data_IF_569292400914
#
_entry.id   IF_569292400914
#
_cell.length_a   1.000
_cell.length_b   1.000
_cell.length_c   1.000
_cell.angle_alpha   90.00
_cell.angle_beta   90.00
_cell.angle_gamma   90.00
#
_symmetry.space_group_name_H-M   'P 1'
#
loop_
_entity.id
_entity.type
_entity.pdbx_description
1 polymer ?
#
# COMPACT_ATOMS: atom_id res chain seq x y z
N UNK A 1 12.17 9.62 1.13
CA UNK A 1 11.94 8.38 2.57
C UNK A 1 10.74 7.40 1.63
N UNK A 2 11.07 6.42 2.22
CA UNK A 2 9.88 5.18 1.47
C UNK A 2 8.30 5.36 2.11
N UNK A 3 7.76 4.73 1.68
CA UNK A 3 6.25 5.17 2.32
C UNK A 3 6.39 4.32 3.48
N UNK A 4 6.96 3.01 4.09
CA UNK A 4 7.06 2.54 5.45
C UNK A 4 7.80 3.71 6.47
N UNK A 5 8.45 3.90 6.08
CA UNK A 5 9.10 4.96 6.78
C UNK A 5 8.25 6.23 6.99
N UNK A 6 7.42 6.67 6.71
CA UNK A 6 6.60 8.07 6.71
C UNK A 6 5.55 7.34 7.39
N UNK A 7 5.16 5.99 7.03
CA UNK A 7 3.96 5.72 7.90
C UNK A 7 3.99 5.31 9.63
N UNK A 8 5.65 5.03 9.43
CA UNK A 8 6.03 4.63 10.76
C UNK A 8 5.96 5.77 11.74
N UNK A 9 6.88 6.82 11.41
CA UNK A 9 6.82 7.93 11.67
C UNK A 9 5.50 8.42 11.90
N UNK A 10 4.39 8.82 11.10
CA UNK A 10 3.03 9.14 11.35
C UNK A 10 2.64 8.23 12.67
N UNK A 11 2.55 7.02 12.97
CA UNK A 11 1.91 6.40 13.81
C UNK A 11 3.12 6.86 15.11
N UNK A 12 4.02 6.49 15.27
CA UNK A 12 4.94 6.99 16.41
C UNK A 12 4.59 8.79 16.88
N UNK A 13 4.36 9.57 16.08
CA UNK A 13 3.88 10.70 15.72
C UNK A 13 2.40 10.78 16.62
N UNK A 14 1.58 10.40 16.04
CA UNK A 14 0.55 10.23 16.51
C UNK A 14 0.16 9.68 18.44
N UNK A 15 1.01 8.30 18.61
CA UNK A 15 0.73 7.69 20.17
C UNK A 15 1.21 8.40 20.63
N UNK A 16 2.68 9.52 20.25
CA UNK A 16 3.60 10.68 21.24
C UNK A 16 2.56 11.63 22.13
N UNK A 17 1.59 11.77 20.65
CA UNK A 17 0.61 13.19 21.30
C UNK A 17 -0.20 12.25 22.69
N UNK A 18 -0.89 11.60 21.56
CA UNK A 18 -1.59 10.87 22.75
C UNK A 18 -1.38 10.90 24.03
N UNK A 19 -0.02 9.84 23.93
CA UNK A 19 1.03 9.44 25.22
C UNK A 19 0.28 10.44 26.25
N UNK A 20 1.28 11.70 25.54
CA UNK A 20 1.88 13.11 26.73
C UNK A 20 0.18 13.48 27.02
N UNK A 21 -0.78 13.24 26.29
CA UNK A 21 -1.91 14.18 26.83
C UNK A 21 -2.70 13.07 27.90
N UNK A 22 -2.69 11.84 27.77
CA UNK A 22 -2.98 11.04 29.15
C UNK A 22 -2.41 11.45 29.76
N UNK A 23 -1.13 11.31 29.76
CA UNK A 23 -0.05 11.35 31.04
C UNK A 23 -0.44 13.20 31.73
N UNK A 24 -0.82 14.00 31.20
CA UNK A 24 -1.19 15.38 31.13
C UNK A 24 -2.40 15.20 32.24
N UNK A 25 -3.40 14.96 31.53
CA UNK A 25 -4.90 14.31 32.46
C UNK A 25 -4.61 13.70 33.96
N UNK A 26 -3.79 12.57 33.94
CA UNK A 26 -3.45 12.10 35.02
C UNK A 26 -3.04 12.16 35.88
N UNK A 27 -1.90 13.53 35.79
CA UNK A 27 -1.07 13.92 36.59
C UNK A 27 -2.06 15.35 37.21
N UNK A 28 -2.80 15.83 36.01
CA UNK A 28 -3.50 17.07 36.74
C UNK A 28 -4.64 16.48 37.77
N UNK A 29 -5.05 15.77 37.66
CA UNK A 29 -6.48 14.94 38.08
C UNK A 29 -5.79 14.22 39.19
N UNK A 30 -4.76 13.44 39.25
CA UNK A 30 -4.60 12.07 40.02
C UNK A 30 -3.39 12.77 41.34
N UNK A 31 -2.47 13.65 40.77
CA UNK A 31 -1.18 14.48 41.60
C UNK A 31 -0.28 13.15 41.99
N UNK A 32 -0.59 11.54 40.78
CA UNK A 32 0.57 10.76 40.80
C UNK A 32 2.02 11.31 40.54
N UNK A 33 2.91 11.14 41.18
CA UNK A 33 4.47 11.68 40.86
C UNK A 33 4.81 10.36 40.00
N UNK A 34 4.68 9.99 38.58
CA UNK A 34 5.12 8.66 37.84
C UNK A 34 6.44 9.47 37.94
N UNK A 35 7.35 7.86 37.77
CA UNK A 35 9.29 7.96 37.55
C UNK A 35 9.51 7.76 36.18
N UNK A 36 10.53 8.75 35.75
CA UNK A 36 10.55 8.86 34.20
C UNK A 36 11.11 7.73 33.52
N UNK A 37 11.43 6.95 34.25
CA UNK A 37 11.65 5.60 33.75
C UNK A 37 10.42 4.61 33.87
N UNK A 38 9.51 4.49 34.44
CA UNK A 38 8.04 4.23 34.43
C UNK A 38 7.52 5.02 32.61
N UNK A 39 7.49 5.95 32.21
CA UNK A 39 6.88 6.98 31.47
C UNK A 39 7.56 6.43 29.92
N UNK A 40 8.91 6.00 30.14
CA UNK A 40 10.23 5.86 29.22
C UNK A 40 9.57 3.97 28.82
N UNK A 41 9.69 3.53 29.35
CA UNK A 41 8.88 2.04 29.39
C UNK A 41 8.05 1.51 28.97
N UNK A 42 6.57 2.29 29.29
CA UNK A 42 5.11 2.34 28.64
C UNK A 42 5.11 2.94 27.08
N UNK A 43 5.94 4.06 27.07
CA UNK A 43 5.84 5.15 25.79
C UNK A 43 6.83 3.44 24.71
N UNK A 44 7.77 3.01 25.38
CA UNK A 44 7.98 2.15 24.40
C UNK A 44 7.31 0.93 23.83
N UNK A 45 6.13 0.26 24.95
CA UNK A 45 5.53 -0.72 24.85
C UNK A 45 4.51 -0.14 23.96
N UNK A 46 3.41 0.58 24.52
CA UNK A 46 2.64 0.90 23.80
C UNK A 46 2.70 2.39 22.80
N UNK A 47 3.73 2.82 22.74
CA UNK A 47 3.65 3.44 21.84
C UNK A 47 4.67 3.35 20.42
N UNK A 48 5.67 2.72 20.32
CA UNK A 48 6.81 2.49 19.33
C UNK A 48 6.32 1.07 19.44
N UNK A 49 6.50 -0.01 20.14
CA UNK A 49 6.25 -1.87 20.03
C UNK A 49 4.49 -1.27 19.35
N UNK A 50 3.17 -1.27 18.83
CA UNK A 50 2.49 -1.64 18.37
C UNK A 50 2.62 -0.70 16.57
N UNK A 51 3.19 0.50 16.62
CA UNK A 51 3.44 0.45 15.09
C UNK A 51 4.57 0.38 14.44
N UNK A 52 5.36 -0.68 15.10
CA UNK A 52 6.75 -1.33 14.59
C UNK A 52 5.85 -2.84 14.04
N UNK A 53 5.15 -2.99 15.18
CA UNK A 53 4.29 -4.30 14.90
C UNK A 53 3.24 -4.07 13.40
N UNK A 54 2.51 -2.87 13.53
CA UNK A 54 1.87 -1.97 12.22
C UNK A 54 2.78 -3.08 11.04
N UNK A 55 3.99 -1.86 10.87
CA UNK A 55 4.58 -1.64 9.83
C UNK A 55 5.50 -3.09 9.79
N UNK A 56 6.06 -4.02 10.48
CA UNK A 56 6.43 -4.98 10.21
C UNK A 56 5.44 -5.96 9.27
N UNK A 57 4.21 -5.85 9.63
CA UNK A 57 2.96 -7.32 8.96
C UNK A 57 3.02 -6.60 7.54
N UNK A 58 2.96 -5.27 7.02
CA UNK A 58 2.78 -4.69 6.04
C UNK A 58 3.87 -4.62 5.26
N UNK A 59 5.44 -4.62 5.56
CA UNK A 59 6.33 -4.44 4.95
C UNK A 59 6.68 -4.94 4.06
N UNK A 60 6.98 -6.11 3.86
CA UNK A 60 7.59 -6.90 2.60
C UNK A 60 6.37 -6.76 1.31
N UNK A 61 4.84 -6.48 1.56
CA UNK A 61 4.05 -5.59 0.28
C UNK A 61 4.23 -4.81 0.12
N UNK A 62 4.65 -3.85 1.05
CA UNK A 62 4.59 -2.03 1.18
C UNK A 62 6.33 -2.18 0.38
N UNK A 63 7.37 -2.44 0.76
CA UNK A 63 8.37 -2.68 0.19
C UNK A 63 8.47 -3.14 -1.14
N UNK A 64 7.98 -4.11 -1.50
CA UNK A 64 7.96 -4.79 -2.77
C UNK A 64 7.31 -3.76 -4.04
N UNK A 65 6.27 -3.11 -3.37
CA UNK A 65 5.42 -1.85 -4.28
C UNK A 65 6.79 -1.20 -4.99
N UNK A 66 7.85 -0.52 -3.94
CA UNK A 66 8.05 0.59 -4.40
C UNK A 66 9.72 -0.34 -4.98
N UNK A 67 10.17 -1.48 -4.88
CA UNK A 67 10.98 -2.34 -5.28
C UNK A 67 11.21 -1.94 -6.66
N UNK A 68 12.51 -2.22 -7.12
CA UNK A 68 13.02 -2.67 -8.42
C UNK A 68 12.69 -3.96 -8.78
N UNK A 69 12.11 -4.66 -8.30
CA UNK A 69 12.12 -6.63 -8.35
C UNK A 69 11.04 -6.32 -9.75
N UNK A 70 11.11 -6.85 -10.95
CA UNK A 70 10.66 -7.21 -12.19
C UNK A 70 9.08 -8.23 -11.94
N UNK A 71 9.48 -9.32 -10.87
CA UNK A 71 8.92 -10.42 -10.51
C UNK A 71 7.64 -10.51 -10.12
N UNK A 72 6.77 -11.19 -10.86
CA UNK A 72 5.42 -10.96 -10.49
C UNK A 72 5.26 -11.23 -8.82
N UNK A 73 4.42 -10.70 -8.17
CA UNK A 73 3.91 -10.98 -6.69
C UNK A 73 3.61 -12.01 -6.63
N UNK A 74 3.92 -12.69 -5.75
CA UNK A 74 3.64 -14.31 -5.05
C UNK A 74 2.40 -13.95 -3.18
N UNK A 75 2.40 -12.93 -3.35
CA UNK A 75 1.19 -12.91 -1.97
C UNK A 75 0.41 -13.66 -1.85
N UNK A 76 0.07 -14.10 -0.79
CA UNK A 76 -1.53 -14.33 -0.93
C UNK A 76 -2.59 -13.72 -1.00
N UNK A 77 -3.93 -14.05 -1.24
CA UNK A 77 -5.55 -13.41 -1.85
C UNK A 77 -4.91 -12.21 -2.72
N UNK A 78 -4.41 -12.90 -3.40
CA UNK A 78 -3.84 -12.15 -5.33
C UNK A 78 -4.79 -12.31 -5.85
N UNK A 79 -5.27 -11.48 -6.90
CA UNK A 79 -6.22 -12.44 -7.80
C UNK A 79 -5.41 -11.94 -9.43
N UNK A 80 -5.57 -12.66 -10.16
CA UNK A 80 -4.16 -12.54 -11.39
C UNK A 80 -5.52 -12.25 -12.71
N UNK A 81 -5.37 -11.64 -13.58
CA UNK A 81 -6.05 -11.50 -14.75
C UNK A 81 -5.15 -10.99 -16.12
N UNK A 82 -5.84 -11.60 -17.24
CA UNK A 82 -4.83 -11.62 -18.66
C UNK A 82 -5.76 -10.70 -19.21
N UNK A 83 -5.34 -9.24 -19.02
CA UNK A 83 -6.24 -8.07 -19.74
C UNK A 83 -6.04 -8.25 -21.22
N UNK A 84 -6.54 -7.53 -21.88
CA UNK A 84 -6.45 -7.22 -23.18
C UNK A 84 -6.22 -5.66 -23.15
N UNK A 85 -5.22 -5.39 -23.85
CA UNK A 85 -4.77 -3.50 -23.98
C UNK A 85 -4.95 -3.48 -25.17
N UNK A 86 -5.66 -2.45 -25.57
CA UNK A 86 -6.03 -1.40 -26.90
C UNK A 86 -4.97 -0.42 -26.96
N UNK A 87 -3.89 -0.60 -27.43
CA UNK A 87 -3.48 1.03 -27.34
C UNK A 87 -3.64 1.48 -28.75
N UNK A 88 -3.83 3.34 -28.62
CA UNK A 88 -3.61 4.09 -29.72
C UNK A 88 -2.32 4.32 -30.17
N UNK A 89 -1.56 4.11 -29.47
CA UNK A 89 -0.35 4.95 -30.07
C UNK A 89 0.83 3.68 -30.03
N UNK A 90 1.61 4.38 -31.07
CA UNK A 90 2.91 3.39 -31.60
C UNK A 90 3.76 2.62 -29.86
N UNK A 91 3.81 3.58 -28.91
CA UNK A 91 4.69 3.26 -27.36
C UNK A 91 3.64 2.96 -26.78
N UNK A 92 3.19 1.50 -26.81
CA UNK A 92 2.58 0.67 -25.92
C UNK A 92 2.71 1.00 -24.29
N UNK A 93 3.88 1.24 -24.08
CA UNK A 93 4.47 0.71 -22.63
C UNK A 93 3.68 2.69 -22.00
N UNK A 94 4.56 3.13 -22.72
CA UNK A 94 3.93 5.00 -21.89
C UNK A 94 2.53 5.07 -21.83
N UNK A 95 1.74 5.11 -23.54
CA UNK A 95 0.37 4.48 -23.30
C UNK A 95 -0.47 3.97 -22.03
N UNK A 96 0.36 2.84 -21.48
CA UNK A 96 -0.04 2.06 -20.73
C UNK A 96 0.00 2.60 -19.04
N UNK A 97 1.44 2.82 -18.71
CA UNK A 97 1.18 4.04 -17.80
C UNK A 97 0.84 5.41 -17.76
N UNK A 98 0.79 6.02 -18.92
CA UNK A 98 -0.79 6.94 -18.71
C UNK A 98 -1.74 6.70 -18.21
N UNK A 99 -2.12 5.31 -18.75
CA UNK A 99 -3.70 5.40 -18.80
C UNK A 99 -3.68 5.04 -16.94
N UNK A 100 -2.91 4.07 -16.57
CA UNK A 100 -2.66 3.45 -14.87
C UNK A 100 -2.62 4.55 -14.18
N UNK A 101 -1.95 5.97 -14.23
CA UNK A 101 -1.43 7.04 -13.44
C UNK A 101 -2.81 7.84 -13.61
N UNK A 102 -3.54 8.10 -14.66
CA UNK A 102 -4.92 8.45 -14.48
C UNK A 102 -5.81 7.85 -13.40
N UNK A 103 -5.84 7.04 -12.60
CA UNK A 103 -6.73 5.89 -12.33
C UNK A 103 -6.55 5.74 -11.04
N UNK A 104 -4.86 5.11 -11.02
CA UNK A 104 -3.93 4.73 -9.88
C UNK A 104 -2.92 5.62 -9.70
N UNK A 105 -2.01 5.54 -8.51
CA UNK A 105 -1.01 6.20 -8.13
C UNK A 105 0.13 5.11 -8.39
N UNK A 106 0.84 5.64 -9.42
CA UNK A 106 1.95 4.63 -9.48
C UNK A 106 3.24 4.82 -8.64
N UNK A 107 3.78 3.57 -8.19
CA UNK A 107 4.51 3.50 -7.30
C UNK A 107 5.45 3.28 -7.79
N UNK A 108 5.98 2.74 -8.99
CA UNK A 108 7.13 1.99 -9.73
C UNK A 108 6.55 1.95 -10.84
N UNK A 109 7.48 2.28 -12.08
CA UNK A 109 7.63 2.15 -13.17
C UNK A 109 8.74 1.47 -13.97
N UNK A 110 9.18 0.52 -14.52
CA UNK A 110 10.09 -0.15 -15.41
C UNK A 110 9.93 -0.09 -17.12
N UNK A 111 10.89 0.86 -17.80
CA UNK A 111 10.11 0.61 -19.29
C UNK A 111 10.90 -1.10 -19.87
N UNK A 112 12.04 -1.20 -19.46
CA UNK A 112 12.97 -2.36 -19.60
C UNK A 112 11.91 -3.55 -19.61
N UNK A 113 12.11 -3.55 -18.32
CA UNK A 113 10.88 -4.89 -17.63
C UNK A 113 9.37 -4.86 -18.33
N UNK A 114 9.11 -3.46 -18.76
CA UNK A 114 7.58 -3.19 -19.00
C UNK A 114 6.66 -3.21 -18.07
N UNK A 115 6.94 -2.90 -17.06
CA UNK A 115 6.05 -3.39 -15.60
C UNK A 115 5.98 -1.87 -15.11
N UNK A 116 4.51 -1.99 -14.13
CA UNK A 116 3.80 -0.63 -13.54
C UNK A 116 3.35 -1.19 -12.26
N UNK A 117 4.18 -0.93 -11.31
CA UNK A 117 3.24 -0.91 -10.03
C UNK A 117 2.49 0.26 -9.33
N UNK A 118 1.63 -0.45 -8.97
CA UNK A 118 0.72 0.69 -8.71
C UNK A 118 -0.59 0.44 -6.85
N UNK A 119 -0.79 1.42 -6.30
CA UNK A 119 -1.48 1.36 -5.73
C UNK A 119 -2.94 2.06 -6.30
N UNK A 120 -4.04 1.45 -5.30
CA UNK A 120 -5.19 2.49 -4.46
C UNK A 120 -4.96 3.37 -3.54
N UNK A 121 -5.63 4.85 -3.18
CA UNK A 121 -5.52 5.55 -2.56
C UNK A 121 -5.23 4.56 -1.01
N UNK A 122 -4.03 4.27 -0.72
CA UNK A 122 -3.46 3.71 0.70
C UNK A 122 -3.81 4.80 1.48
N UNK A 123 -5.01 4.95 2.34
CA UNK A 123 -4.80 5.93 3.83
C UNK A 123 -4.73 5.19 5.05
N UNK A 124 -4.06 6.04 6.35
CA UNK A 124 -3.82 5.44 7.44
C UNK A 124 -5.02 4.44 7.93
N UNK A 125 -6.46 4.50 7.37
CA UNK A 125 -7.35 4.18 7.94
C UNK A 125 -7.67 2.93 6.70
N UNK A 126 -7.26 2.98 5.86
CA UNK A 126 -7.37 2.07 4.58
C UNK A 126 -6.11 1.90 4.06
N UNK A 127 -5.52 0.47 3.60
CA UNK A 127 -3.96 0.29 3.43
C UNK A 127 -4.80 -0.38 1.98
N UNK A 128 -5.82 0.02 1.03
CA UNK A 128 -6.00 0.05 0.12
C UNK A 128 -5.49 -1.76 -0.86
N UNK A 129 -5.25 -1.50 -2.29
CA UNK A 129 -5.05 -2.77 -3.03
C UNK A 129 -3.63 -2.29 -3.59
N UNK A 130 -3.10 -3.33 -3.86
CA UNK A 130 -1.62 -2.52 -4.98
C UNK A 130 -1.73 -3.51 -5.38
N UNK A 131 -1.18 -2.96 -7.22
CA UNK A 131 -1.43 -3.89 -8.26
C UNK A 131 -0.20 -3.93 -8.89
N UNK A 132 0.09 -5.08 -9.76
CA UNK A 132 1.64 -4.80 -10.88
C UNK A 132 0.58 -5.48 -12.15
N UNK A 133 1.30 -4.53 -13.45
CA UNK A 133 0.86 -4.48 -14.52
C UNK A 133 1.75 -5.09 -15.40
N UNK A 134 2.36 -6.02 -16.33
CA UNK A 134 3.11 -6.41 -17.48
C UNK A 134 2.71 -6.16 -18.28
N UNK A 135 3.12 -5.47 -19.33
CA UNK A 135 2.58 -5.47 -20.95
C UNK A 135 3.62 -6.81 -21.59
N UNK A 136 2.89 -8.02 -22.14
CA UNK A 136 2.87 -8.41 -22.96
C UNK A 136 3.27 -7.90 -24.42
N UNK A 137 4.00 -9.19 -25.22
CA UNK A 137 4.03 -8.91 -26.58
C UNK A 137 2.98 -8.60 -27.43
N UNK A 138 2.01 -9.95 -26.97
CA UNK A 138 0.86 -10.13 -27.71
C UNK A 138 -0.47 -8.78 -27.83
N UNK A 139 0.06 -7.82 -27.10
CA UNK A 139 -1.26 -6.51 -27.19
C UNK A 139 -2.23 -6.78 -26.12
N UNK A 140 -1.88 -7.57 -24.84
CA UNK A 140 -2.26 -8.24 -23.49
C UNK A 140 -1.44 -7.82 -22.71
N UNK A 141 -2.15 -7.83 -21.37
CA UNK A 141 -1.52 -6.54 -20.07
C UNK A 141 -1.66 -8.34 -19.02
N UNK A 142 -0.66 -8.73 -18.58
CA UNK A 142 -0.72 -8.98 -17.31
C UNK A 142 -1.13 -8.32 -16.25
N UNK A 143 -2.46 -8.31 -15.62
CA UNK A 143 -3.08 -7.47 -14.32
C UNK A 143 -2.69 -8.43 -13.04
N UNK A 144 -1.61 -8.33 -12.09
CA UNK A 144 -1.91 -8.71 -10.87
C UNK A 144 -2.43 -7.86 -9.33
N UNK A 145 -3.21 -7.82 -9.05
CA UNK A 145 -3.94 -7.25 -7.61
C UNK A 145 -4.02 -8.16 -6.17
N UNK A 146 -3.21 -7.25 -5.16
CA UNK A 146 -3.04 -8.17 -4.49
C UNK A 146 -3.69 -7.27 -2.84
N UNK A 147 -4.44 -7.54 -2.05
CA UNK A 147 -4.78 -6.93 -0.89
C UNK A 147 -3.50 -7.14 0.18
N UNK A 148 -3.86 -6.05 0.93
CA UNK A 148 -2.64 -5.38 1.86
C UNK A 148 -2.47 -6.48 3.19
N UNK A 149 -4.49 -7.14 3.51
CA UNK A 149 -4.80 -8.25 4.28
C UNK A 149 -5.63 -9.04 3.32
N UNK A 150 -4.81 -10.40 3.41
CA UNK A 150 -5.78 -11.30 2.38
C UNK A 150 -6.69 -12.26 2.59
N UNK A 151 -7.25 -11.58 4.39
CA UNK A 151 -8.07 -12.99 4.72
C UNK A 151 -9.73 -11.95 5.06
N UNK A 152 -9.94 -11.02 4.19
CA UNK A 152 -11.23 -10.41 4.53
C UNK A 152 -11.89 -10.48 3.53
N UNK A 153 -13.63 -10.84 3.33
CA UNK A 153 -14.41 -10.64 2.50
C UNK A 153 -14.38 -9.47 1.70
N UNK A 154 -14.22 -8.35 2.59
CA UNK A 154 -14.56 -6.93 1.85
C UNK A 154 -13.16 -6.61 1.10
N UNK A 155 -11.83 -6.91 1.82
CA UNK A 155 -11.11 -6.80 0.56
C UNK A 155 -11.22 -7.80 -0.44
N UNK A 156 -12.14 -8.74 -0.83
CA UNK A 156 -11.93 -9.69 -1.69
C UNK A 156 -12.92 -8.86 -2.81
N UNK A 157 -14.05 -7.92 -2.07
CA UNK A 157 -14.86 -7.41 -3.12
C UNK A 157 -13.76 -6.33 -3.95
N UNK A 158 -13.02 -5.49 -3.18
CA UNK A 158 -12.63 -4.57 -3.39
C UNK A 158 -11.48 -4.66 -4.42
N UNK A 159 -10.91 -5.86 -4.22
CA UNK A 159 -10.07 -6.37 -5.17
C UNK A 159 -10.42 -6.70 -6.43
N UNK A 160 -11.43 -7.51 -6.54
CA UNK A 160 -12.48 -7.62 -7.52
C UNK A 160 -12.88 -6.73 -8.20
N UNK A 161 -13.36 -5.55 -7.88
CA UNK A 161 -13.84 -4.27 -8.33
C UNK A 161 -12.38 -3.11 -8.88
N UNK A 162 -11.34 -3.24 -8.18
CA UNK A 162 -10.01 -2.84 -8.68
C UNK A 162 -9.83 -3.61 -10.23
N UNK A 163 -9.56 -4.80 -10.22
CA UNK A 163 -9.54 -5.57 -11.54
C UNK A 163 -10.68 -5.19 -12.50
N UNK A 164 -11.78 -5.12 -12.11
CA UNK A 164 -12.61 -4.64 -13.62
C UNK A 164 -12.31 -2.99 -13.77
N UNK A 165 -12.17 -2.22 -12.52
CA UNK A 165 -11.51 -1.21 -13.32
C UNK A 165 -10.97 -0.95 -14.04
N UNK A 166 -9.24 -1.51 -14.10
CA UNK A 166 -8.28 -1.92 -14.49
C UNK A 166 -8.34 -2.63 -15.82
N UNK A 167 -9.74 -3.25 -15.97
CA UNK A 167 -9.32 -3.86 -17.14
C UNK A 167 -10.43 -2.79 -18.05
N UNK A 168 -11.20 -1.86 -17.62
CA UNK A 168 -11.71 -0.88 -17.94
C UNK A 168 -10.59 0.29 -18.32
N UNK A 169 -10.31 0.38 -17.59
CA UNK A 169 -9.00 1.57 -18.37
C UNK A 169 -7.94 1.41 -18.82
N UNK A 170 -7.52 -0.69 -19.34
CA UNK A 170 -6.72 -0.79 -20.30
C UNK A 170 -7.38 -0.89 -21.79
N UNK A 171 -8.96 -1.56 -21.58
CA UNK A 171 -9.33 -1.86 -22.61
C UNK A 171 -11.28 -0.86 -22.00
N UNK A 172 -11.32 0.77 -22.95
CA UNK A 172 -12.21 1.39 -22.47
C UNK A 172 -13.82 0.83 -23.08
N UNK A 173 -13.58 -0.15 -23.63
CA UNK A 173 -14.78 -0.36 -24.96
C UNK A 173 -15.36 -1.84 -24.61
N UNK A 174 -15.06 -2.59 -23.01
CA UNK A 174 -16.00 -3.97 -23.01
C UNK A 174 -15.94 -4.43 -21.85
#
# INVERSE_FOLDING_TARGET
>A
MKFTTKLFLAWMFIFLIFYITVIAIISLFWGIRIQFWQLLLVFFIAGVLPPAVITWFFYKRLDYMESENPDPPAFSGQKKALLAFRARSNNLYAEMLQKIDKSFIVSYSDKEARVVKFRTDCRIMSWGVCGYVRLLDDGKAEAIVYPMNADSKREEKILLQTLRLLKSVLNPQG
#
